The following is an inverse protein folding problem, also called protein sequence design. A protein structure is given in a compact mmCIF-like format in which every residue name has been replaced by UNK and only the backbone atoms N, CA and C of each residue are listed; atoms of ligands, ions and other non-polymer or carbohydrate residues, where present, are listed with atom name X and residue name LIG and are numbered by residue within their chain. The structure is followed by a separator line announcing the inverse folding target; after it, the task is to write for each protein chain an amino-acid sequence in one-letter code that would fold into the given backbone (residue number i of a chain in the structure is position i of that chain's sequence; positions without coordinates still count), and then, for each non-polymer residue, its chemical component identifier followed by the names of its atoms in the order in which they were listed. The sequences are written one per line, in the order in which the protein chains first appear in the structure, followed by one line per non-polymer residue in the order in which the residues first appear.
data_IF_114469594356
#
_entry.id   IF_114469594356
#
_cell.length_a   1.000
_cell.length_b   1.000
_cell.length_c   1.000
_cell.angle_alpha   90.00
_cell.angle_beta   90.00
_cell.angle_gamma   90.00
#
_symmetry.space_group_name_H-M   'P 1'
#
loop_
_entity.id
_entity.type
_entity.pdbx_description
1 polymer ?
#
# COMPACT_ATOMS: atom_id res chain seq x y z
N UNK A 1 -18.99 -19.39 -12.24
CA UNK A 1 -18.45 -20.87 -11.74
C UNK A 1 -17.67 -20.33 -11.08
N UNK A 2 -18.42 -20.05 -10.08
CA UNK A 2 -17.21 -19.42 -8.69
C UNK A 2 -16.99 -20.68 -7.43
N UNK A 3 -15.73 -20.90 -7.14
CA UNK A 3 -15.54 -22.13 -6.11
C UNK A 3 -15.42 -21.34 -4.92
N UNK A 4 -16.37 -21.78 -4.73
CA UNK A 4 -16.38 -21.23 -2.91
C UNK A 4 -15.79 -22.78 -2.20
N UNK A 5 -14.54 -22.34 -1.95
CA UNK A 5 -14.10 -23.25 -0.86
C UNK A 5 -14.36 -23.18 0.75
N UNK A 6 -15.20 -23.84 1.23
CA UNK A 6 -15.49 -24.30 2.48
C UNK A 6 -14.19 -25.06 3.31
N UNK A 7 -13.50 -24.85 4.19
CA UNK A 7 -13.08 -25.36 5.67
C UNK A 7 -11.84 -25.32 5.72
N UNK A 8 -11.36 -24.37 7.18
CA UNK A 8 -10.51 -24.71 8.11
C UNK A 8 -9.06 -23.96 7.72
N UNK A 9 -8.61 -22.86 8.04
CA UNK A 9 -8.72 -22.55 9.53
C UNK A 9 -8.56 -20.84 9.81
N UNK A 10 -9.60 -20.18 10.90
CA UNK A 10 -9.66 -18.99 11.00
C UNK A 10 -8.14 -18.47 11.45
N UNK A 11 -7.50 -18.13 10.00
CA UNK A 11 -6.16 -17.60 10.30
C UNK A 11 -6.13 -16.05 9.09
N UNK A 12 -5.97 -14.85 10.23
CA UNK A 12 -5.94 -13.44 10.22
C UNK A 12 -4.79 -12.90 9.30
N UNK A 13 -4.02 -13.97 8.15
CA UNK A 13 -3.22 -13.56 7.67
C UNK A 13 -3.02 -13.42 6.22
N UNK A 14 -3.65 -13.50 5.89
CA UNK A 14 -3.72 -13.50 4.36
C UNK A 14 -3.54 -12.18 3.63
N UNK A 15 -2.47 -11.35 3.10
CA UNK A 15 -2.51 -10.01 2.89
C UNK A 15 -3.37 -9.97 1.62
N UNK A 16 -4.16 -8.79 1.80
CA UNK A 16 -5.38 -8.73 0.68
C UNK A 16 -5.10 -8.49 -1.00
N UNK A 17 -3.66 -8.16 -0.85
CA UNK A 17 -2.63 -7.99 -2.09
C UNK A 17 -2.64 -9.05 -3.21
N UNK A 18 -2.86 -10.30 -2.48
CA UNK A 18 -2.51 -11.54 -3.11
C UNK A 18 -2.91 -11.68 -4.81
N UNK A 19 -4.19 -11.13 -4.89
CA UNK A 19 -4.53 -11.44 -6.53
C UNK A 19 -3.41 -10.01 -7.43
N UNK A 20 -3.04 -8.86 -6.73
CA UNK A 20 -2.19 -8.15 -7.43
C UNK A 20 -0.77 -7.82 -7.43
N UNK A 21 -0.15 -8.85 -6.60
CA UNK A 21 1.03 -8.94 -6.11
C UNK A 21 1.65 -8.43 -6.79
N UNK A 22 1.89 -9.34 -8.48
CA UNK A 22 3.12 -8.78 -9.24
C UNK A 22 2.86 -7.38 -9.65
N UNK A 23 1.95 -6.55 -9.86
CA UNK A 23 1.36 -5.21 -10.16
C UNK A 23 2.36 -4.37 -8.72
N UNK A 24 1.71 -4.75 -7.52
CA UNK A 24 2.49 -4.32 -6.39
C UNK A 24 4.15 -4.01 -6.87
N UNK A 25 4.61 -5.62 -6.87
CA UNK A 25 6.19 -5.25 -7.26
C UNK A 25 6.51 -4.79 -8.44
N UNK A 26 5.95 -4.80 -9.53
CA UNK A 26 6.24 -3.73 -10.36
C UNK A 26 6.19 -2.27 -10.41
N UNK A 27 5.26 -1.87 -9.58
CA UNK A 27 5.27 -0.32 -8.82
C UNK A 27 6.72 -0.06 -8.13
N UNK A 28 6.60 -1.16 -7.12
CA UNK A 28 7.73 -1.06 -6.26
C UNK A 28 9.00 -0.61 -6.95
N UNK A 29 9.38 -1.63 -8.02
CA UNK A 29 10.22 -1.76 -9.03
C UNK A 29 10.74 -0.52 -9.54
N UNK A 30 10.03 0.20 -9.96
CA UNK A 30 9.89 1.73 -11.14
C UNK A 30 10.39 2.64 -9.92
N UNK A 31 9.23 2.67 -8.25
CA UNK A 31 9.85 3.02 -7.20
C UNK A 31 11.78 3.39 -6.90
N UNK A 32 12.12 1.69 -6.64
CA UNK A 32 13.83 1.83 -6.71
C UNK A 32 14.25 2.55 -7.84
N UNK A 33 14.03 2.33 -9.14
CA UNK A 33 14.51 3.19 -10.14
C UNK A 33 14.87 4.46 -9.66
N UNK A 34 13.68 4.80 -9.22
CA UNK A 34 13.24 6.06 -9.07
C UNK A 34 14.66 6.68 -8.50
N UNK A 35 14.34 6.21 -6.83
CA UNK A 35 15.57 6.44 -5.63
C UNK A 35 17.12 6.37 -6.40
N UNK A 36 17.12 5.21 -7.01
CA UNK A 36 18.91 5.20 -7.92
C UNK A 36 19.30 6.09 -8.91
N UNK A 37 17.97 6.79 -9.69
CA UNK A 37 17.93 8.10 -9.99
C UNK A 37 18.96 9.08 -9.12
N UNK A 38 18.02 8.92 -8.18
CA UNK A 38 18.15 10.09 -7.36
C UNK A 38 19.68 10.14 -6.13
N UNK A 39 19.94 9.27 -6.22
CA UNK A 39 21.24 8.64 -5.95
C UNK A 39 22.14 9.39 -7.15
N UNK A 40 22.41 8.91 -8.11
CA UNK A 40 22.92 9.54 -9.96
C UNK A 40 23.15 10.70 -9.66
N UNK A 41 21.73 11.57 -10.08
CA UNK A 41 21.78 12.80 -9.48
C UNK A 41 22.38 13.62 -8.92
N UNK A 42 22.75 13.23 -7.63
CA UNK A 42 23.57 13.61 -6.53
C UNK A 42 25.13 13.80 -6.98
N UNK A 43 25.27 12.03 -7.55
CA UNK A 43 26.60 11.31 -7.82
C UNK A 43 27.58 12.93 -9.03
N UNK A 44 26.12 13.39 -9.89
CA UNK A 44 26.30 13.93 -10.78
C UNK A 44 26.00 15.62 -10.72
N UNK A 45 26.18 15.98 -9.50
CA UNK A 45 25.82 17.44 -8.92
C UNK A 45 24.85 17.85 -9.34
N UNK A 46 23.67 17.40 -9.70
CA UNK A 46 22.29 17.61 -10.70
C UNK A 46 22.10 19.10 -9.20
N UNK A 47 21.48 19.98 -10.11
CA UNK A 47 20.90 20.90 -9.79
C UNK A 47 20.05 20.96 -8.85
N UNK A 48 19.78 21.64 -7.57
CA UNK A 48 19.47 21.43 -6.34
C UNK A 48 17.72 20.88 -6.57
N UNK A 49 16.85 22.05 -7.59
CA UNK A 49 15.48 22.07 -7.67
C UNK A 49 15.35 21.18 -8.76
N UNK A 50 15.93 20.11 -9.23
CA UNK A 50 15.73 19.19 -10.05
C UNK A 50 15.74 17.78 -9.56
N UNK A 51 16.55 18.00 -8.39
CA UNK A 51 16.89 16.63 -7.58
C UNK A 51 15.34 16.88 -6.20
N UNK A 52 14.79 18.06 -6.04
CA UNK A 52 13.84 17.68 -5.15
C UNK A 52 12.99 17.88 -5.77
N UNK A 53 12.49 18.14 -7.13
CA UNK A 53 11.39 17.44 -8.01
C UNK A 53 11.63 16.44 -8.01
N UNK A 54 12.36 15.63 -8.50
CA UNK A 54 12.60 13.83 -8.43
C UNK A 54 12.49 13.50 -7.59
N UNK A 55 12.53 13.85 -5.64
CA UNK A 55 12.18 13.36 -4.51
C UNK A 55 10.60 13.67 -4.50
N UNK A 56 9.94 14.82 -5.19
CA UNK A 56 8.60 14.99 -4.60
C UNK A 56 7.83 13.85 -6.02
N UNK A 57 8.62 13.38 -7.21
CA UNK A 57 7.40 12.48 -8.04
C UNK A 57 7.66 11.17 -7.06
N UNK A 58 9.38 10.78 -6.54
CA UNK A 58 9.32 9.49 -5.96
C UNK A 58 8.22 9.04 -4.67
N UNK A 59 8.67 10.62 -3.44
CA UNK A 59 7.29 10.44 -2.59
C UNK A 59 6.02 10.39 -3.09
N UNK A 60 5.24 10.79 -4.26
CA UNK A 60 4.00 10.65 -4.91
C UNK A 60 3.94 9.59 -5.50
N UNK A 61 4.66 8.66 -5.73
CA UNK A 61 4.42 7.36 -6.04
C UNK A 61 4.48 5.81 -4.87
N UNK A 62 5.41 6.29 -3.97
CA UNK A 62 4.78 6.01 -2.63
C UNK A 62 3.46 6.21 -1.74
N UNK A 63 3.33 7.15 -2.27
CA UNK A 63 1.77 7.87 -1.71
C UNK A 63 0.60 7.22 -2.24
N UNK A 64 0.83 7.29 -4.15
CA UNK A 64 -0.24 6.24 -4.91
C UNK A 64 -0.24 4.98 -4.27
N UNK A 65 0.97 4.21 -4.27
CA UNK A 65 0.78 2.52 -3.88
C UNK A 65 0.51 2.47 -2.31
N UNK A 66 0.32 3.08 -1.49
CA UNK A 66 -0.03 3.50 -0.13
C UNK A 66 -1.53 3.23 -0.05
N UNK A 67 -2.16 4.10 -0.52
CA UNK A 67 -3.76 4.93 -1.38
C UNK A 67 -4.11 2.92 -1.73
N UNK A 68 -3.42 2.08 -2.68
CA UNK A 68 -4.04 1.52 -3.47
C UNK A 68 -3.67 0.51 -2.69
N UNK A 69 -2.94 -0.06 -1.49
CA UNK A 69 -2.95 -0.78 -0.59
C UNK A 69 -3.88 -0.34 0.55
N UNK A 70 -4.18 0.65 0.52
CA UNK A 70 -5.48 0.87 1.70
C UNK A 70 -6.67 0.41 1.10
N UNK A 71 -7.03 0.90 -0.03
CA UNK A 71 -8.33 0.24 -0.30
C UNK A 71 -8.69 -0.91 -0.90
N UNK A 72 -7.26 -1.95 -1.08
CA UNK A 72 -7.73 -3.27 -1.23
C UNK A 72 -7.99 -3.67 0.12
N UNK A 73 -7.02 -3.30 1.93
CA UNK A 73 -7.36 -3.72 3.09
C UNK A 73 -9.23 -2.97 3.18
N UNK A 74 -9.50 -2.02 2.77
CA UNK A 74 -10.51 -1.82 3.23
C UNK A 74 -12.03 -2.70 2.25
N UNK A 75 -11.44 -3.21 1.20
CA UNK A 75 -12.44 -3.77 0.31
C UNK A 75 -12.76 -5.14 0.80
N UNK A 76 -10.93 -5.81 1.45
CA UNK A 76 -11.53 -7.13 1.41
C UNK A 76 -11.72 -7.18 3.61
N UNK A 77 -10.42 -6.91 3.90
CA UNK A 77 -10.58 -6.88 5.20
C UNK A 77 -11.71 -6.31 6.35
N UNK A 78 -11.93 -4.89 6.05
CA UNK A 78 -12.41 -4.23 6.43
C UNK A 78 -14.18 -4.72 6.33
N UNK A 79 -14.51 -4.60 4.90
CA UNK A 79 -15.98 -5.53 4.13
C UNK A 79 -16.35 -6.58 4.94
N UNK A 80 -15.07 -7.80 5.27
CA UNK A 80 -15.93 -8.98 5.73
C UNK A 80 -15.64 -8.70 7.43
N UNK A 81 -14.77 -8.10 7.88
CA UNK A 81 -15.63 -8.02 9.51
C UNK A 81 -16.55 -6.98 9.84
N UNK A 82 -16.89 -6.07 8.73
CA UNK A 82 -18.34 -6.07 8.88
C UNK A 82 -19.51 -6.62 8.92
N UNK A 83 -19.05 -7.35 7.55
CA UNK A 83 -20.05 -8.60 7.67
C UNK A 83 -20.35 -9.95 8.51
N UNK A 84 -19.47 -10.16 8.97
CA UNK A 84 -19.08 -10.93 10.73
C UNK A 84 -19.45 -10.39 11.60
N UNK A 85 -19.67 -8.66 11.75
CA UNK A 85 -20.00 -8.58 13.17
C UNK A 85 -19.88 -8.25 14.05
N UNK A 86 -20.24 -7.74 15.20
CA UNK A 86 -19.61 -7.50 16.90
C UNK A 86 -18.46 -6.81 16.81
N UNK A 87 -17.11 -7.11 18.26
CA UNK A 87 -16.09 -6.28 17.61
C UNK A 87 -15.13 -5.87 17.03
N UNK A 88 -15.22 -7.00 16.19
CA UNK A 88 -14.05 -7.51 14.77
C UNK A 88 -14.05 -6.05 14.48
N UNK A 89 -15.70 -5.70 13.53
CA UNK A 89 -15.78 -4.48 12.49
C UNK A 89 -14.72 -3.15 13.65
N UNK A 90 -15.00 -3.38 14.34
CA UNK A 90 -14.62 -1.92 15.32
C UNK A 90 -13.01 -2.05 15.25
N UNK A 91 -12.68 -2.67 15.36
CA UNK A 91 -11.02 -2.89 15.66
C UNK A 91 -10.67 -2.58 14.00
N UNK A 92 -11.33 -3.86 13.20
CA UNK A 92 -10.57 -3.60 11.83
C UNK A 92 -10.89 -2.02 11.71
N UNK A 93 -11.97 -1.30 11.78
CA UNK A 93 -11.96 -0.05 11.30
C UNK A 93 -11.11 0.94 12.51
N UNK A 94 -10.43 0.91 13.37
CA UNK A 94 -9.64 1.39 14.30
C UNK A 94 -8.40 1.28 13.37
N UNK A 95 -7.87 -0.15 13.15
CA UNK A 95 -6.44 -0.29 12.06
C UNK A 95 -6.57 0.45 11.50
N UNK A 96 -7.57 0.47 10.09
CA UNK A 96 -7.07 1.60 8.74
C UNK A 96 -7.34 2.95 9.35
N UNK A 97 -8.39 3.43 10.21
CA UNK A 97 -7.96 4.55 10.25
C UNK A 97 -6.78 4.88 10.94
N UNK A 98 -6.01 4.17 12.13
CA UNK A 98 -4.45 4.38 12.51
C UNK A 98 -3.79 4.87 11.04
N UNK A 99 -3.43 3.59 10.43
CA UNK A 99 -2.84 3.32 9.44
C UNK A 99 -2.86 4.82 8.30
N UNK A 100 -4.32 5.35 7.58
CA UNK A 100 -4.53 6.41 7.02
C UNK A 100 -3.96 7.76 7.93
N UNK A 101 -4.23 7.91 8.83
CA UNK A 101 -3.57 8.90 9.86
C UNK A 101 -2.15 8.83 9.72
N UNK A 102 -1.36 7.92 9.68
CA UNK A 102 0.28 7.86 9.69
C UNK A 102 0.30 8.31 8.18
N UNK A 103 0.13 7.57 6.85
CA UNK A 103 -0.32 7.72 5.54
C UNK A 103 -0.22 9.63 5.37
N UNK A 104 -1.38 10.60 5.80
CA UNK A 104 -1.43 11.71 5.76
C UNK A 104 -0.70 13.14 6.39
N UNK A 105 0.05 12.38 7.38
CA UNK A 105 0.59 13.14 7.89
C UNK A 105 2.60 13.03 7.78
N UNK A 106 2.97 12.70 6.70
CA UNK A 106 4.33 11.77 6.00
C UNK A 106 4.34 13.02 4.84
#
# INVERSE_FOLDING_TARGET
MGICRKGATMDTTAPGYVDSKNAYVLRLRRIEGQVRGLARMIEEDTYCIDVLTQVSATTKALGSMALILLDEHLTHCVSDAVQAGGNVAEEKINEASAAIARLVRS
#
